data_IF_514574864279
#
_entry.id   IF_514574864279
#
_cell.length_a   1.000
_cell.length_b   1.000
_cell.length_c   1.000
_cell.angle_alpha   90.00
_cell.angle_beta   90.00
_cell.angle_gamma   90.00
#
_symmetry.space_group_name_H-M   'P 1'
#
loop_
_entity.id
_entity.type
_entity.pdbx_description
1 polymer ?
#
# COMPACT_ATOMS: atom_id res chain seq x y z
N UNK A 1 -14.09 -67.98 -9.21
CA UNK A 1 -13.15 -67.30 -9.10
C UNK A 1 -14.00 -65.78 -9.62
N UNK A 2 -14.92 -65.36 -8.37
CA UNK A 2 -15.16 -64.20 -8.36
C UNK A 2 -14.68 -63.35 -6.84
N UNK A 3 -14.30 -63.76 -6.08
CA UNK A 3 -13.56 -62.71 -4.48
C UNK A 3 -12.72 -62.15 -5.01
N UNK A 4 -11.81 -62.55 -6.00
CA UNK A 4 -9.86 -61.49 -6.40
C UNK A 4 -10.42 -60.05 -7.15
N UNK A 5 -11.55 -60.31 -8.03
CA UNK A 5 -11.90 -58.79 -8.64
C UNK A 5 -12.39 -57.56 -7.41
N UNK A 6 -12.97 -58.57 -6.21
CA UNK A 6 -13.43 -57.41 -5.30
C UNK A 6 -12.44 -56.65 -4.25
N UNK A 7 -11.96 -57.85 -4.31
CA UNK A 7 -10.73 -57.16 -3.10
C UNK A 7 -9.90 -56.21 -3.60
N UNK A 8 -9.32 -56.57 -4.92
CA UNK A 8 -8.90 -55.48 -5.50
C UNK A 8 -9.20 -54.49 -6.45
N UNK A 9 -10.84 -53.64 -5.90
CA UNK A 9 -11.51 -52.71 -6.21
C UNK A 9 -11.02 -52.08 -4.63
N UNK A 10 -11.32 -52.49 -3.62
CA UNK A 10 -11.21 -52.51 -2.66
C UNK A 10 -9.59 -51.36 -2.16
N UNK A 11 -8.73 -52.30 -2.86
CA UNK A 11 -7.55 -51.65 -2.40
C UNK A 11 -7.28 -50.33 -3.46
N UNK A 12 -7.51 -50.25 -4.76
CA UNK A 12 -7.27 -49.51 -6.18
C UNK A 12 -8.19 -48.18 -4.75
N UNK A 13 -9.44 -48.36 -4.61
CA UNK A 13 -10.38 -47.04 -3.80
C UNK A 13 -9.33 -46.63 -2.91
N UNK A 14 -8.76 -47.44 -2.28
CA UNK A 14 -7.82 -46.98 -0.85
C UNK A 14 -6.54 -46.08 -1.75
N UNK A 15 -5.81 -46.70 -2.00
CA UNK A 15 -5.07 -45.87 -2.72
C UNK A 15 -5.10 -44.70 -3.91
N UNK A 16 -6.18 -44.54 -4.60
CA UNK A 16 -6.94 -43.54 -4.63
C UNK A 16 -7.43 -42.22 -3.53
N UNK A 17 -7.94 -42.89 -2.37
CA UNK A 17 -8.51 -41.66 -1.44
C UNK A 17 -7.29 -41.36 -0.72
N UNK A 18 -5.68 -42.47 -0.70
CA UNK A 18 -4.61 -41.97 0.00
C UNK A 18 -4.00 -41.00 -1.04
N UNK A 19 -3.89 -40.78 -2.27
CA UNK A 19 -3.54 -40.36 -3.72
C UNK A 19 -4.00 -38.59 -3.35
N UNK A 20 -5.60 -38.57 -3.32
CA UNK A 20 -6.13 -37.77 -3.38
C UNK A 20 -6.13 -36.53 -1.95
N UNK A 21 -5.76 -37.33 -0.73
CA UNK A 21 -5.80 -36.94 0.05
C UNK A 21 -3.99 -36.10 0.52
N UNK A 22 -3.10 -37.00 -0.06
CA UNK A 22 -1.43 -36.24 -0.16
C UNK A 22 -1.47 -35.15 -1.17
N UNK A 23 -2.62 -35.39 -2.59
CA UNK A 23 -2.10 -34.00 -3.29
C UNK A 23 -2.66 -32.73 -2.22
N UNK A 24 -4.25 -32.90 -2.05
CA UNK A 24 -4.38 -31.93 -1.13
C UNK A 24 -3.42 -31.32 0.08
N UNK A 25 -2.49 -31.72 1.15
CA UNK A 25 -1.86 -31.57 1.61
C UNK A 25 -0.55 -30.81 1.20
N UNK A 26 -0.02 -30.98 0.25
CA UNK A 26 1.06 -29.89 -1.35
C UNK A 26 0.19 -29.11 -1.05
N UNK A 27 -1.37 -28.76 -1.60
CA UNK A 27 -1.65 -27.73 -2.03
C UNK A 27 -1.95 -26.78 -1.18
N UNK A 28 -2.23 -27.22 0.56
CA UNK A 28 -2.28 -26.52 1.55
C UNK A 28 -0.99 -25.87 1.96
N UNK A 29 0.02 -26.67 1.92
CA UNK A 29 1.23 -26.22 2.66
C UNK A 29 2.17 -24.99 1.27
N UNK A 30 1.65 -25.26 -0.15
CA UNK A 30 2.10 -23.74 -0.86
C UNK A 30 1.29 -22.66 -0.59
N UNK A 31 0.05 -22.59 -0.74
CA UNK A 31 -0.70 -21.65 -0.60
C UNK A 31 -0.65 -20.80 1.14
N UNK A 32 -0.03 -21.75 2.06
CA UNK A 32 -0.55 -21.00 3.74
C UNK A 32 0.62 -19.71 4.09
N UNK A 33 1.89 -19.28 3.46
CA UNK A 33 3.05 -18.57 3.67
C UNK A 33 2.94 -17.22 2.68
N UNK A 34 1.82 -16.40 2.91
CA UNK A 34 2.10 -15.16 2.07
C UNK A 34 2.12 -14.02 2.96
N UNK A 35 2.98 -14.21 3.86
CA UNK A 35 3.41 -12.85 4.95
C UNK A 35 3.29 -11.29 3.94
N UNK A 36 2.25 -11.07 3.93
CA UNK A 36 2.28 -9.66 3.19
C UNK A 36 3.41 -8.99 3.51
N UNK A 37 4.56 -9.17 2.30
CA UNK A 37 5.62 -8.11 2.72
C UNK A 37 5.31 -6.38 3.23
N UNK A 38 5.14 -6.25 4.16
CA UNK A 38 5.08 -5.12 4.82
C UNK A 38 6.56 -4.08 4.13
N UNK A 39 6.31 -3.89 3.14
CA UNK A 39 7.77 -2.63 2.28
C UNK A 39 7.25 -1.49 2.63
N UNK A 40 5.61 -1.06 2.60
CA UNK A 40 5.60 0.59 2.50
C UNK A 40 5.04 0.97 3.73
N UNK A 41 6.36 2.10 3.77
CA UNK A 41 6.27 3.27 5.35
C UNK A 41 5.50 3.48 5.66
N UNK A 42 4.46 3.51 7.12
CA UNK A 42 3.26 3.70 7.32
C UNK A 42 2.48 5.48 7.08
N UNK A 43 3.45 5.98 6.14
CA UNK A 43 3.24 8.04 6.05
C UNK A 43 1.90 7.93 5.71
N UNK A 44 1.09 6.97 5.35
CA UNK A 44 -0.57 7.35 4.78
C UNK A 44 -1.75 6.94 5.85
N UNK A 45 -1.08 6.15 6.52
CA UNK A 45 -1.72 5.83 7.77
C UNK A 45 -1.95 6.50 9.18
N UNK A 46 -0.23 6.98 9.15
CA UNK A 46 0.00 8.09 10.08
C UNK A 46 -1.15 9.61 10.14
N UNK A 47 -0.62 10.00 8.61
CA UNK A 47 -1.36 11.08 7.90
C UNK A 47 -2.76 11.22 8.13
N UNK A 48 -3.58 10.04 8.22
CA UNK A 48 -4.76 10.06 8.17
C UNK A 48 -5.27 9.70 9.98
N UNK A 49 -4.11 9.51 10.56
CA UNK A 49 -4.86 9.49 11.99
C UNK A 49 -4.41 10.82 12.91
N UNK A 50 -3.42 11.97 11.84
CA UNK A 50 -3.40 13.30 12.42
C UNK A 50 -4.60 14.16 12.24
N UNK A 51 -4.96 13.79 11.23
CA UNK A 51 -5.42 14.60 10.34
C UNK A 51 -6.68 14.07 9.72
N UNK A 52 -7.30 13.72 10.85
CA UNK A 52 -9.14 12.81 10.76
C UNK A 52 -10.04 13.41 9.78
N UNK A 53 -10.18 14.77 9.79
CA UNK A 53 -11.28 15.94 9.47
C UNK A 53 -10.66 16.50 8.53
N UNK A 54 -9.02 16.71 8.30
CA UNK A 54 -8.76 17.12 6.65
C UNK A 54 -9.73 16.69 5.53
N UNK A 55 -10.06 17.60 4.68
CA UNK A 55 -10.24 17.23 3.23
C UNK A 55 -9.38 16.65 1.92
N UNK A 56 -8.30 15.93 2.49
CA UNK A 56 -7.97 15.09 2.21
C UNK A 56 -8.68 13.59 2.12
N UNK A 57 -9.71 13.45 2.29
CA UNK A 57 -10.49 12.28 2.22
C UNK A 57 -10.55 11.76 1.02
N UNK A 58 -9.80 10.44 0.58
CA UNK A 58 -9.07 9.94 -0.82
C UNK A 58 -10.42 9.93 -1.80
N UNK A 59 -11.52 10.49 -1.40
CA UNK A 59 -12.73 10.47 -2.33
C UNK A 59 -12.63 11.58 -3.23
N UNK A 60 -12.04 12.67 -2.61
CA UNK A 60 -12.22 14.04 -3.26
C UNK A 60 -10.63 14.98 -3.55
N UNK A 61 -10.21 14.20 -2.85
CA UNK A 61 -8.67 14.78 -3.97
C UNK A 61 -7.28 13.66 -3.69
N UNK A 62 -6.50 13.51 -4.37
CA UNK A 62 -5.42 12.11 -4.40
C UNK A 62 -4.58 12.28 -3.03
N UNK A 63 -5.17 11.28 -2.80
CA UNK A 63 -4.13 10.57 -1.34
C UNK A 63 -2.50 11.04 -1.65
N UNK A 64 -2.14 10.54 -2.46
CA UNK A 64 -1.01 10.88 -2.83
C UNK A 64 -0.41 12.77 -2.97
N UNK A 65 -1.25 13.26 -3.89
CA UNK A 65 -1.01 14.58 -4.02
C UNK A 65 -0.52 15.55 -2.49
N UNK A 66 -0.92 15.31 -1.95
CA UNK A 66 -0.69 16.10 -0.39
C UNK A 66 1.04 16.15 -0.07
N UNK A 67 1.75 14.63 -0.39
CA UNK A 67 3.32 14.96 -0.23
C UNK A 67 3.73 15.25 -2.24
N UNK A 68 3.36 14.16 -3.13
CA UNK A 68 3.71 14.47 -3.87
C UNK A 68 2.68 15.61 -5.57
N UNK A 69 3.76 15.92 -6.18
CA UNK A 69 3.49 17.11 -7.10
C UNK A 69 2.27 15.88 -7.85
N UNK A 70 1.18 17.13 -8.50
CA UNK A 70 0.05 16.57 -8.92
C UNK A 70 0.18 16.36 -10.45
N UNK A 71 -0.32 15.50 -11.14
CA UNK A 71 0.11 15.06 -12.69
C UNK A 71 1.47 14.05 -12.97
N UNK A 72 2.32 14.28 -11.43
CA UNK A 72 3.51 13.31 -11.81
C UNK A 72 2.74 11.73 -11.32
N UNK A 73 2.41 11.37 -12.41
CA UNK A 73 2.29 9.44 -12.24
C UNK A 73 3.14 8.64 -11.69
N UNK A 74 4.53 9.87 -11.85
CA UNK A 74 5.46 8.42 -11.39
C UNK A 74 5.65 8.81 -9.99
N UNK A 75 5.17 9.68 -9.34
CA UNK A 75 5.12 10.10 -7.95
C UNK A 75 6.58 10.17 -7.26
N UNK A 76 7.33 10.34 -8.13
CA UNK A 76 8.80 10.64 -7.60
C UNK A 76 9.29 11.94 -7.46
N UNK A 77 8.32 13.21 -7.93
CA UNK A 77 8.76 14.74 -7.19
C UNK A 77 7.78 15.05 -5.98
N UNK A 78 8.09 14.97 -5.02
CA UNK A 78 7.84 15.48 -3.84
C UNK A 78 7.60 17.07 -3.95
N UNK A 79 6.39 17.76 -3.69
CA UNK A 79 6.16 18.75 -3.46
C UNK A 79 6.58 19.32 -1.95
N UNK A 80 6.82 20.73 -1.88
CA UNK A 80 7.20 21.36 -0.53
C UNK A 80 7.04 20.61 0.84
N UNK A 81 5.84 20.14 0.82
CA UNK A 81 5.42 19.52 1.87
C UNK A 81 5.85 18.48 2.12
N UNK A 82 5.86 17.43 1.13
CA UNK A 82 6.70 16.13 0.82
C UNK A 82 8.50 15.94 1.01
N UNK A 83 8.84 17.51 0.67
CA UNK A 83 10.16 17.71 1.05
C UNK A 83 10.59 18.02 2.72
N UNK A 84 9.70 18.66 3.21
CA UNK A 84 9.91 19.05 4.48
C UNK A 84 9.53 18.01 5.49
N UNK A 85 8.48 16.62 5.31
CA UNK A 85 8.86 15.65 6.12
C UNK A 85 9.94 14.69 5.89
N UNK A 86 10.42 14.71 3.92
CA UNK A 86 11.60 13.72 3.97
C UNK A 86 12.69 14.35 4.64
N UNK A 87 13.11 15.76 4.49
CA UNK A 87 14.07 16.45 5.74
C UNK A 87 14.02 15.78 7.01
N UNK A 88 12.92 16.32 7.91
CA UNK A 88 12.59 15.76 9.18
C UNK A 88 12.72 14.44 9.66
N UNK A 89 12.76 13.42 8.62
CA UNK A 89 13.21 11.74 9.07
C UNK A 89 14.64 11.86 9.51
N UNK A 90 14.68 10.70 9.81
CA UNK A 90 16.31 10.71 10.07
C UNK A 90 17.24 9.72 8.51
N UNK A 91 16.09 8.86 8.13
CA UNK A 91 16.84 8.14 6.55
C UNK A 91 15.20 8.05 5.91
N UNK A 92 15.57 7.74 4.34
CA UNK A 92 14.51 7.39 3.82
C UNK A 92 13.41 6.06 4.20
N UNK A 93 11.80 5.73 4.26
CA UNK A 93 11.80 4.52 4.60
C UNK A 93 11.13 4.44 5.65
N UNK A 94 10.85 5.20 6.63
CA UNK A 94 11.41 4.96 8.10
C UNK A 94 9.81 4.64 8.42
N UNK A 95 9.95 3.21 9.19
CA UNK A 95 8.65 2.45 9.72
C UNK A 95 7.92 3.12 11.09
N UNK A 96 9.07 3.41 11.64
CA UNK A 96 8.33 4.34 13.08
C UNK A 96 7.67 4.90 12.99
N UNK A 97 6.44 4.71 13.28
CA UNK A 97 5.38 5.65 13.45
C UNK A 97 5.36 6.75 14.29
N UNK A 98 6.11 6.96 15.47
CA UNK A 98 6.34 8.20 16.47
C UNK A 98 7.01 9.16 15.51
N UNK A 99 8.50 8.39 15.13
CA UNK A 99 9.31 9.38 13.85
C UNK A 99 8.85 10.11 13.18
N UNK A 100 7.22 9.29 12.03
CA UNK A 100 7.05 9.97 11.12
C UNK A 100 5.56 10.87 11.50
N UNK A 101 5.09 10.32 12.74
CA UNK A 101 4.36 11.63 13.52
C UNK A 101 4.84 12.70 13.57
N UNK A 102 5.76 12.49 13.94
CA UNK A 102 6.76 13.97 13.99
C UNK A 102 7.43 14.61 13.09
N UNK A 103 8.08 14.19 12.45
CA UNK A 103 7.93 14.32 11.08
C UNK A 103 6.94 15.09 9.92
N UNK A 104 5.77 14.40 10.15
CA UNK A 104 4.57 15.27 9.39
C UNK A 104 3.82 16.30 10.50
N UNK A 105 3.85 16.35 11.69
CA UNK A 105 3.70 17.39 12.37
C UNK A 105 4.49 19.16 12.44
N UNK A 106 5.87 18.50 11.54
CA UNK A 106 7.48 19.49 11.88
C UNK A 106 6.87 20.40 10.08
N UNK A 107 6.37 19.80 9.83
CA UNK A 107 6.12 20.35 7.55
C UNK A 107 4.60 20.91 7.92
N UNK A 108 3.90 20.99 9.48
CA UNK A 108 2.80 21.32 9.12
C UNK A 108 2.62 22.97 8.21
N UNK A 109 3.43 23.83 8.38
CA UNK A 109 3.05 24.96 8.17
C UNK A 109 3.89 25.09 6.40
N UNK A 110 3.80 23.65 5.55
CA UNK A 110 4.26 23.36 4.11
C UNK A 110 2.83 23.16 3.74
N UNK A 111 1.80 22.35 4.72
CA UNK A 111 1.00 21.59 4.16
C UNK A 111 0.24 22.02 3.01
N UNK A 112 -0.54 21.65 1.83
CA UNK A 112 -0.92 22.71 0.53
C UNK A 112 -2.26 23.03 1.17
N UNK A 113 -3.02 23.95 0.72
CA UNK A 113 -3.99 23.85 0.49
C UNK A 113 -5.40 23.00 0.23
N UNK A 114 -6.22 22.92 0.66
CA UNK A 114 -7.43 22.09 0.21
C UNK A 114 -7.85 22.30 -1.37
N UNK A 115 -7.73 21.04 -1.69
CA UNK A 115 -8.02 21.25 -3.46
C UNK A 115 -8.64 22.16 -4.51
N UNK A 116 -9.29 23.07 -4.45
CA UNK A 116 -9.37 24.18 -5.11
C UNK A 116 -8.35 24.34 -6.16
N UNK A 117 -7.24 24.55 -5.74
CA UNK A 117 -5.91 25.25 -6.28
C UNK A 117 -5.39 24.21 -7.03
N UNK A 118 -5.03 22.83 -7.18
CA UNK A 118 -4.25 21.87 -7.24
C UNK A 118 -4.39 20.91 -8.59
N UNK A 119 -5.85 20.72 -9.40
CA UNK A 119 -6.18 20.16 -10.07
C UNK A 119 -6.64 20.51 -11.33
N UNK A 120 -7.02 21.57 -11.23
CA UNK A 120 -7.28 22.22 -12.80
C UNK A 120 -6.07 22.37 -13.44
N UNK A 121 -6.24 21.69 -14.74
CA UNK A 121 -5.64 22.24 -15.96
C UNK A 121 -5.62 23.84 -16.19
N UNK A 122 -4.40 24.60 -16.08
CA UNK A 122 -4.17 26.26 -15.79
C UNK A 122 -4.43 26.59 -14.39
N UNK A 123 -4.61 25.97 -13.15
CA UNK A 123 -4.53 26.73 -12.05
C UNK A 123 -3.06 27.42 -12.01
N UNK A 124 -3.35 28.73 -10.80
CA UNK A 124 -1.96 29.54 -11.00
C UNK A 124 -0.39 28.85 -10.07
N UNK A 125 -0.76 27.81 -9.60
CA UNK A 125 0.15 26.78 -9.44
C UNK A 125 1.00 26.36 -10.83
N UNK A 126 0.56 25.96 -11.98
CA UNK A 126 1.21 25.31 -12.54
C UNK A 126 1.63 26.43 -13.71
N UNK A 127 1.24 27.73 -13.56
CA UNK A 127 1.93 28.85 -14.22
C UNK A 127 3.14 29.40 -13.81
N UNK A 128 2.68 29.51 -12.37
CA UNK A 128 4.12 29.37 -11.33
C UNK A 128 5.55 28.89 -11.52
N UNK A 129 5.10 27.34 -11.56
CA UNK A 129 6.09 26.43 -11.48
C UNK A 129 7.08 26.06 -13.16
N UNK A 130 6.19 26.54 -14.57
CA UNK A 130 6.70 26.69 -15.70
C UNK A 130 7.48 28.12 -15.69
N UNK A 131 7.34 29.28 -15.15
CA UNK A 131 7.95 30.70 -15.58
C UNK A 131 8.87 30.83 -14.37
N UNK A 132 9.61 29.82 -13.97
CA UNK A 132 11.32 29.74 -13.35
C UNK A 132 11.50 28.58 -14.22
#
# INVERSE_FOLDING_TARGET
>A
MKRDTIFRRIHDMEAKRMRLLLISAVVVTVFGFHKSAEARPPYKGVYAELYPNDPVNPKRCRRCNVCHVPGDKRKKLRNPYGKAIEKALPHPNVKDRKLVKKAIKSAEKFKPKPCRDYGAPGSQFWRRLLSQ
#
